data_IF_050400937191
#
_entry.id   IF_050400937191
#
_cell.length_a   1.000
_cell.length_b   1.000
_cell.length_c   1.000
_cell.angle_alpha   90.00
_cell.angle_beta   90.00
_cell.angle_gamma   90.00
#
_symmetry.space_group_name_H-M   'P 1'
#
loop_
_entity.id
_entity.type
_entity.pdbx_description
1 polymer ?
#
# COMPACT_ATOMS: atom_id res chain seq x y z
N UNK A 1 50.34 39.03 -39.34
CA UNK A 1 48.76 39.02 -39.65
C UNK A 1 48.95 37.69 -38.81
N UNK A 2 48.28 37.72 -37.43
CA UNK A 2 47.50 36.57 -36.99
C UNK A 2 46.28 36.32 -37.85
N UNK A 3 46.77 34.60 -38.20
CA UNK A 3 46.02 34.33 -39.60
C UNK A 3 44.90 33.46 -37.99
N UNK A 4 43.51 34.50 -38.19
CA UNK A 4 42.45 34.00 -37.48
C UNK A 4 41.79 32.65 -38.45
N UNK A 5 42.17 31.53 -37.12
CA UNK A 5 41.10 30.24 -37.65
C UNK A 5 39.52 29.86 -37.75
N UNK A 6 39.19 29.78 -38.51
CA UNK A 6 37.62 29.40 -38.92
C UNK A 6 37.07 28.63 -37.79
N UNK A 7 35.82 29.15 -37.43
CA UNK A 7 35.05 28.60 -36.18
C UNK A 7 35.23 27.04 -36.62
N UNK A 8 34.58 26.14 -37.81
CA UNK A 8 34.63 25.24 -37.49
C UNK A 8 35.82 24.31 -37.32
N UNK A 9 37.05 25.31 -37.67
CA UNK A 9 38.62 24.68 -37.11
C UNK A 9 38.79 24.22 -35.77
N UNK A 10 38.11 26.10 -35.17
CA UNK A 10 38.13 25.79 -33.74
C UNK A 10 37.20 24.76 -33.20
N UNK A 11 36.20 24.31 -33.54
CA UNK A 11 35.33 23.01 -33.42
C UNK A 11 35.85 22.32 -32.97
N UNK A 12 36.52 21.63 -34.09
CA UNK A 12 37.32 20.50 -34.83
C UNK A 12 38.56 19.82 -33.55
N UNK A 13 39.14 21.09 -33.42
CA UNK A 13 40.34 21.44 -32.42
C UNK A 13 40.14 20.68 -30.58
N UNK A 14 38.59 21.12 -30.50
CA UNK A 14 38.03 21.12 -29.40
C UNK A 14 37.78 19.28 -29.47
N UNK A 15 37.26 18.90 -30.56
CA UNK A 15 36.94 17.27 -30.29
C UNK A 15 38.32 16.27 -30.31
N UNK A 16 38.65 16.85 -28.95
CA UNK A 16 39.75 15.74 -28.88
C UNK A 16 39.90 14.90 -27.56
N UNK A 17 40.38 13.99 -27.20
CA UNK A 17 40.25 12.62 -26.38
C UNK A 17 40.38 13.49 -25.03
N UNK A 18 41.28 14.46 -24.94
CA UNK A 18 41.46 14.90 -23.51
C UNK A 18 40.06 15.72 -23.22
N UNK A 19 39.65 16.23 -24.06
CA UNK A 19 38.36 17.19 -23.88
C UNK A 19 37.26 16.42 -22.79
N UNK A 20 37.04 15.32 -23.80
CA UNK A 20 36.32 14.05 -24.25
C UNK A 20 36.38 14.10 -22.75
N UNK A 21 37.87 13.31 -22.62
CA UNK A 21 37.60 12.80 -20.71
C UNK A 21 37.34 13.91 -19.84
N UNK A 22 37.48 15.23 -19.67
CA UNK A 22 36.95 16.28 -19.61
C UNK A 22 35.59 16.45 -18.91
N UNK A 23 34.57 16.07 -19.72
CA UNK A 23 33.68 16.16 -20.18
C UNK A 23 32.48 15.11 -19.61
N UNK A 24 33.50 13.95 -19.97
CA UNK A 24 32.65 12.37 -19.21
C UNK A 24 32.89 11.98 -17.43
N UNK A 25 34.65 13.39 -17.31
CA UNK A 25 34.48 12.95 -15.86
C UNK A 25 33.21 13.90 -15.25
N UNK A 26 33.30 15.15 -15.38
CA UNK A 26 32.25 16.04 -15.02
C UNK A 26 31.03 15.53 -15.36
N UNK A 27 30.63 15.08 -16.40
CA UNK A 27 29.45 14.22 -16.02
C UNK A 27 28.94 13.16 -15.36
N UNK A 28 29.61 12.52 -15.35
CA UNK A 28 29.92 11.23 -14.29
C UNK A 28 30.08 11.66 -12.55
N UNK A 29 30.85 13.04 -12.08
CA UNK A 29 30.67 14.14 -11.05
C UNK A 29 29.11 13.98 -10.92
N UNK A 30 28.89 14.64 -12.00
CA UNK A 30 27.39 15.39 -11.80
C UNK A 30 26.50 14.24 -11.53
N UNK A 31 26.28 12.81 -11.96
CA UNK A 31 25.65 12.11 -11.73
C UNK A 31 25.73 11.93 -10.38
N UNK A 32 26.89 11.38 -10.10
CA UNK A 32 27.49 10.80 -8.53
C UNK A 32 26.72 11.73 -7.40
N UNK A 33 27.18 13.25 -7.87
CA UNK A 33 26.63 14.38 -7.32
C UNK A 33 24.84 14.50 -6.98
N UNK A 34 24.04 14.23 -7.61
CA UNK A 34 23.00 13.67 -8.46
C UNK A 34 22.28 12.62 -7.51
N UNK A 35 22.65 11.46 -7.30
CA UNK A 35 22.47 10.74 -7.20
C UNK A 35 22.66 10.42 -5.33
N UNK A 36 23.79 10.78 -4.69
CA UNK A 36 24.48 11.02 -3.77
C UNK A 36 23.30 12.10 -3.05
N UNK A 37 22.63 13.28 -3.47
CA UNK A 37 21.75 13.77 -2.96
C UNK A 37 20.45 13.40 -2.66
N UNK A 38 20.00 12.96 -4.06
CA UNK A 38 18.94 11.98 -3.64
C UNK A 38 18.88 10.80 -2.97
N UNK A 39 20.06 10.07 -2.59
CA UNK A 39 20.32 8.86 -1.29
C UNK A 39 20.17 9.75 0.12
N UNK A 40 20.92 10.69 0.15
CA UNK A 40 20.78 11.83 1.41
C UNK A 40 19.34 12.08 1.93
N UNK A 41 18.40 12.13 0.28
CA UNK A 41 17.20 13.28 0.68
C UNK A 41 15.92 11.83 1.15
N UNK A 42 16.30 11.01 0.05
CA UNK A 42 15.38 9.63 0.30
C UNK A 42 15.51 8.36 0.70
N UNK A 43 16.79 8.45 1.35
CA UNK A 43 17.28 7.09 1.70
C UNK A 43 18.29 6.16 0.55
N UNK A 44 18.93 5.25 0.95
CA UNK A 44 19.70 4.44 0.18
C UNK A 44 18.68 2.88 -0.17
N UNK A 45 17.80 3.14 0.50
CA UNK A 45 16.78 1.57 0.17
C UNK A 45 15.57 1.60 -1.01
N UNK A 46 15.75 0.94 -2.10
CA UNK A 46 14.76 1.09 -2.74
C UNK A 46 13.26 0.73 -2.12
N UNK A 47 13.52 -0.06 -0.97
CA UNK A 47 12.31 -0.19 -0.49
C UNK A 47 11.01 0.29 -0.40
N UNK A 48 11.21 1.57 0.01
CA UNK A 48 10.62 3.00 0.33
C UNK A 48 10.00 3.36 -0.75
N UNK A 49 10.23 3.29 -1.60
CA UNK A 49 9.49 3.38 -3.01
C UNK A 49 8.88 2.14 -4.02
N UNK A 50 8.67 0.95 -2.88
CA UNK A 50 8.25 -0.09 -3.61
C UNK A 50 6.37 0.06 -3.55
N UNK A 51 6.17 1.26 -2.26
CA UNK A 51 4.87 1.50 -1.43
C UNK A 51 4.66 2.97 -2.13
N UNK A 52 5.53 3.87 -2.24
CA UNK A 52 5.19 5.60 -2.28
C UNK A 52 4.81 5.80 -3.52
N UNK A 53 5.32 5.21 -4.92
CA UNK A 53 5.35 6.06 -5.90
C UNK A 53 5.57 5.19 -7.02
N UNK A 54 5.64 5.09 -8.53
CA UNK A 54 5.26 4.84 -9.59
C UNK A 54 4.61 4.67 -10.65
N UNK A 55 4.65 3.61 -11.81
CA UNK A 55 3.94 4.19 -12.99
C UNK A 55 3.01 2.95 -13.42
N UNK A 56 2.03 2.72 -14.17
CA UNK A 56 1.71 2.16 -15.02
C UNK A 56 2.18 1.68 -16.18
N UNK A 57 2.93 0.59 -16.41
CA UNK A 57 3.30 0.37 -17.94
C UNK A 57 2.65 0.14 -18.78
N UNK A 58 2.65 -0.30 -20.15
CA UNK A 58 1.62 -0.21 -21.47
C UNK A 58 0.97 -1.75 -21.11
N UNK A 59 1.51 -2.20 -19.99
CA UNK A 59 0.49 -3.67 -20.29
C UNK A 59 -0.31 -3.62 -18.65
N UNK A 60 -1.15 -2.48 -18.23
CA UNK A 60 -1.30 -2.27 -17.14
C UNK A 60 -0.51 -2.83 -15.79
N UNK A 61 0.47 -2.99 -16.17
CA UNK A 61 0.94 -4.05 -14.13
C UNK A 61 1.40 -2.20 -13.51
N UNK A 62 1.65 -1.99 -12.40
CA UNK A 62 1.85 -0.82 -11.55
C UNK A 62 3.56 -1.28 -11.31
N UNK A 63 4.34 -0.34 -11.10
CA UNK A 63 5.83 -0.27 -11.56
C UNK A 63 6.62 0.42 -10.41
N UNK A 64 7.09 0.44 -9.44
CA UNK A 64 7.10 1.55 -8.41
C UNK A 64 8.57 1.81 -9.14
N UNK A 65 8.93 3.10 -9.10
CA UNK A 65 10.15 3.95 -9.41
C UNK A 65 11.36 2.90 -7.97
N UNK A 66 12.79 2.77 -8.83
CA UNK A 66 13.78 2.79 -8.08
C UNK A 66 13.89 0.75 -7.84
N UNK A 67 12.94 0.26 -7.87
CA UNK A 67 13.22 -0.99 -7.87
C UNK A 67 11.98 -1.91 -9.22
N UNK A 68 12.17 -2.89 -8.91
CA UNK A 68 11.30 -4.45 -10.06
C UNK A 68 10.16 -5.25 -9.12
N UNK A 69 9.03 -4.86 -9.71
CA UNK A 69 8.41 -5.40 -8.80
C UNK A 69 8.52 -7.10 -8.85
N UNK A 70 8.45 -8.43 -8.22
CA UNK A 70 8.76 -9.05 -7.94
C UNK A 70 7.68 -10.10 -8.55
N UNK A 71 7.81 -10.78 -9.44
CA UNK A 71 6.90 -11.97 -9.83
C UNK A 71 6.60 -13.09 -8.67
N UNK A 72 4.83 -13.00 -8.32
CA UNK A 72 5.00 -14.05 -7.53
C UNK A 72 4.03 -14.94 -8.02
N UNK A 73 4.50 -16.03 -6.85
CA UNK A 73 3.58 -17.50 -7.61
C UNK A 73 3.10 -18.18 -5.57
N UNK A 74 2.23 -19.06 -6.47
CA UNK A 74 1.77 -19.31 -5.47
C UNK A 74 2.25 -20.70 -4.42
N UNK A 75 3.58 -20.71 -5.01
CA UNK A 75 4.44 -21.88 -4.10
C UNK A 75 5.03 -21.05 -2.93
N UNK A 76 4.90 -19.51 -3.04
CA UNK A 76 5.56 -18.68 -1.91
C UNK A 76 4.59 -18.68 -0.99
N UNK A 77 3.77 -19.00 -1.24
CA UNK A 77 2.26 -19.15 0.42
C UNK A 77 2.36 -20.45 0.89
N UNK A 78 2.85 -21.55 0.35
CA UNK A 78 3.21 -22.58 0.89
C UNK A 78 3.08 -23.05 2.40
N UNK A 79 2.99 -23.59 2.80
CA UNK A 79 2.94 -23.34 4.51
C UNK A 79 3.01 -22.32 5.04
N UNK A 80 2.33 -21.24 4.91
CA UNK A 80 1.53 -20.02 5.11
C UNK A 80 0.34 -20.58 6.02
N UNK A 81 -0.02 -20.80 6.93
CA UNK A 81 -1.25 -21.40 7.91
C UNK A 81 -2.60 -20.67 7.55
N UNK A 82 -2.00 -19.28 7.90
CA UNK A 82 -3.67 -18.55 8.36
C UNK A 82 -3.51 -17.35 7.58
N UNK A 83 -4.03 -16.89 6.43
CA UNK A 83 -4.39 -15.31 6.29
C UNK A 83 -5.83 -14.63 6.57
N UNK A 84 -6.19 -13.40 7.27
CA UNK A 84 -7.49 -13.20 7.94
C UNK A 84 -7.19 -11.79 6.83
N UNK A 85 -8.31 -11.84 6.21
CA UNK A 85 -8.96 -9.93 5.82
C UNK A 85 -9.81 -9.90 5.88
N UNK A 86 -9.97 -7.66 6.13
CA UNK A 86 -10.42 -7.20 7.11
C UNK A 86 -10.86 -6.13 6.29
N UNK A 87 -12.15 -5.86 5.54
CA UNK A 87 -12.90 -4.41 5.82
C UNK A 87 -12.52 -3.35 4.44
N UNK A 88 -12.58 -3.44 3.47
CA UNK A 88 -13.27 -2.17 2.98
C UNK A 88 -14.23 -2.70 1.68
N UNK A 89 -14.72 -2.29 0.96
CA UNK A 89 -15.45 -2.05 -0.28
C UNK A 89 -14.18 -2.63 -1.09
N UNK A 90 -13.40 -1.78 -1.08
CA UNK A 90 -11.94 -2.10 -1.78
C UNK A 90 -11.44 -3.75 -1.43
N UNK A 91 -11.23 -4.19 0.17
CA UNK A 91 -10.80 -5.13 0.75
C UNK A 91 -11.46 -6.59 0.63
N UNK A 92 -13.15 -6.29 -0.37
CA UNK A 92 -13.73 -7.38 -0.39
C UNK A 92 -13.02 -7.69 -2.05
N UNK A 93 -12.28 -6.70 -2.93
CA UNK A 93 -12.21 -6.53 -4.16
C UNK A 93 -10.73 -7.38 -4.63
N UNK A 94 -9.64 -7.54 -2.93
CA UNK A 94 -8.72 -7.78 -2.73
C UNK A 94 -9.02 -8.93 -3.00
N UNK A 95 -9.77 -9.39 -1.56
CA UNK A 95 -10.02 -10.87 -1.59
C UNK A 95 -10.48 -11.79 -2.49
N UNK A 96 -11.16 -11.02 -3.58
CA UNK A 96 -12.18 -12.12 -4.46
C UNK A 96 -10.83 -11.86 -5.49
N UNK A 97 -10.12 -11.12 -6.06
CA UNK A 97 -8.98 -11.14 -6.87
C UNK A 97 -8.04 -11.82 -6.20
N UNK A 98 -7.48 -11.77 -5.15
CA UNK A 98 -6.60 -12.62 -4.55
C UNK A 98 -6.88 -14.61 -4.43
N UNK A 99 -8.33 -14.79 -4.47
CA UNK A 99 -8.53 -16.08 -4.37
C UNK A 99 -8.74 -16.32 -6.39
N UNK A 100 -9.22 -15.46 -6.60
CA UNK A 100 -8.93 -15.57 -8.23
C UNK A 100 -7.59 -16.12 -8.88
N UNK A 101 -6.93 -15.36 -8.32
CA UNK A 101 -4.92 -15.88 -8.73
C UNK A 101 -4.84 -16.92 -8.21
N UNK A 102 -5.49 -17.83 -6.89
CA UNK A 102 -5.12 -18.98 -6.55
C UNK A 102 -6.21 -20.07 -7.41
N UNK A 103 -7.65 -19.73 -7.87
CA UNK A 103 -8.00 -20.63 -8.12
C UNK A 103 -8.87 -19.64 -9.19
N UNK A 104 -8.28 -19.92 -10.83
CA UNK A 104 -9.10 -18.97 -11.87
C UNK A 104 -10.83 -19.16 -12.13
N UNK A 105 -11.43 -20.16 -11.48
CA UNK A 105 -12.49 -20.53 -11.68
C UNK A 105 -13.67 -20.16 -10.34
N UNK A 106 -13.53 -18.81 -9.40
CA UNK A 106 -13.40 -18.89 -8.25
C UNK A 106 -14.89 -17.78 -8.59
N UNK A 107 -16.19 -18.67 -8.56
CA UNK A 107 -17.29 -17.27 -8.76
C UNK A 107 -18.16 -17.34 -8.24
N UNK A 108 -17.47 -17.30 -6.80
CA UNK A 108 -18.28 -17.00 -5.19
C UNK A 108 -18.45 -15.19 -5.79
N UNK A 109 -20.27 -15.56 -6.06
CA UNK A 109 -20.77 -14.22 -6.30
C UNK A 109 -21.66 -13.50 -4.77
N UNK A 110 -20.67 -13.54 -3.75
CA UNK A 110 -20.78 -13.62 -2.55
C UNK A 110 -21.57 -11.87 -2.08
N UNK A 111 -22.53 -12.00 -1.28
CA UNK A 111 -22.81 -11.06 -1.02
C UNK A 111 -21.57 -9.91 -0.61
N UNK A 112 -21.38 -9.06 -0.86
CA UNK A 112 -20.04 -8.44 -0.36
C UNK A 112 -20.16 -7.59 1.54
N UNK A 113 -21.80 -8.19 2.29
CA UNK A 113 -22.01 -7.68 3.30
C UNK A 113 -21.96 -9.44 4.03
N UNK A 114 -21.53 -10.03 3.87
CA UNK A 114 -21.35 -11.65 4.84
C UNK A 114 -19.76 -11.86 5.04
N UNK A 115 -19.70 -12.67 5.70
CA UNK A 115 -18.04 -13.45 5.82
C UNK A 115 -18.10 -14.62 4.85
N UNK A 116 -16.50 -14.97 3.81
CA UNK A 116 -16.38 -15.87 2.92
C UNK A 116 -15.32 -16.29 3.36
N UNK A 117 -15.04 -17.61 3.36
CA UNK A 117 -13.70 -18.42 3.26
C UNK A 117 -13.39 -19.18 2.52
N UNK A 118 -12.01 -19.23 2.24
CA UNK A 118 -11.70 -20.44 0.91
C UNK A 118 -10.55 -20.62 2.06
N UNK A 119 -10.10 -22.01 1.22
CA UNK A 119 -9.78 -23.05 2.03
C UNK A 119 -8.53 -23.96 0.96
N UNK A 120 -7.32 -23.52 0.85
CA UNK A 120 -6.72 -24.33 0.01
C UNK A 120 -6.01 -25.46 0.38
N UNK A 121 -6.00 -27.03 0.56
CA UNK A 121 -5.72 -27.35 1.43
C UNK A 121 -3.90 -28.32 0.86
N UNK A 122 -3.80 -27.99 -0.43
CA UNK A 122 -2.64 -28.55 -0.91
C UNK A 122 -1.26 -26.99 -0.51
N UNK A 123 -2.07 -26.33 -0.42
CA UNK A 123 -1.13 -24.78 0.26
C UNK A 123 -0.80 -24.64 1.56
N UNK A 124 -2.13 -25.29 1.86
CA UNK A 124 -2.03 -25.25 3.98
C UNK A 124 -2.57 -23.82 3.96
N UNK A 125 -3.55 -23.31 3.28
CA UNK A 125 -4.09 -22.05 3.40
C UNK A 125 -5.08 -21.55 3.62
N UNK A 126 -5.64 -20.54 4.64
CA UNK A 126 -6.97 -20.57 4.89
C UNK A 126 -6.87 -18.83 4.69
N UNK A 127 -7.97 -18.58 3.66
CA UNK A 127 -7.78 -17.22 3.44
C UNK A 127 -9.51 -16.85 4.05
N UNK A 128 -9.78 -15.74 4.92
CA UNK A 128 -10.67 -15.76 5.29
C UNK A 128 -11.47 -14.02 5.07
N UNK A 129 -12.66 -13.53 4.94
CA UNK A 129 -13.19 -12.02 4.82
C UNK A 129 -14.03 -12.39 5.85
N UNK A 130 -13.72 -11.29 6.60
CA UNK A 130 -15.11 -11.06 7.63
C UNK A 130 -16.30 -10.07 7.06
N UNK A 131 -17.45 -9.57 7.08
CA UNK A 131 -18.47 -8.76 7.66
C UNK A 131 -18.49 -7.79 8.63
N UNK A 132 -18.02 -6.30 8.49
CA UNK A 132 -17.90 -5.46 9.68
C UNK A 132 -17.09 -3.99 9.47
N UNK A 133 -18.47 -3.29 8.24
CA UNK A 133 -18.15 -1.88 7.69
C UNK A 133 -17.40 -0.84 8.31
N UNK A 134 -17.56 -0.85 10.08
CA UNK A 134 -17.37 0.13 10.89
C UNK A 134 -16.34 -0.53 11.74
N UNK A 135 -15.63 0.51 12.10
CA UNK A 135 -14.87 1.01 13.23
C UNK A 135 -15.61 0.54 14.65
N UNK A 136 -15.76 -0.24 15.21
CA UNK A 136 -16.71 -0.82 16.38
C UNK A 136 -16.19 -1.33 17.51
N UNK A 137 -16.83 -1.41 18.63
CA UNK A 137 -16.59 -2.23 19.66
C UNK A 137 -16.67 -3.67 19.82
N UNK A 138 -16.98 -3.91 18.52
CA UNK A 138 -17.31 -5.42 18.11
C UNK A 138 -16.00 -5.84 17.43
N UNK A 139 -15.28 -5.12 16.09
CA UNK A 139 -13.67 -5.04 15.65
C UNK A 139 -13.02 -4.87 16.83
N UNK A 140 -13.32 -4.05 17.93
CA UNK A 140 -11.94 -4.27 19.03
C UNK A 140 -12.15 -5.48 19.89
N UNK A 141 -13.27 -6.02 20.02
CA UNK A 141 -13.19 -7.50 20.73
C UNK A 141 -12.69 -8.57 19.68
N UNK A 142 -12.72 -8.58 18.20
CA UNK A 142 -12.38 -9.50 18.04
C UNK A 142 -11.04 -9.48 17.64
N UNK A 143 -10.23 -8.41 17.35
CA UNK A 143 -8.54 -8.44 17.41
C UNK A 143 -8.24 -9.04 18.90
N UNK A 144 -8.66 -8.42 20.32
CA UNK A 144 -8.94 -9.31 21.37
C UNK A 144 -8.46 -10.74 22.00
N UNK A 145 -10.09 -10.93 20.94
CA UNK A 145 -10.08 -12.49 20.83
C UNK A 145 -9.41 -12.85 20.23
N UNK A 146 -8.89 -12.43 19.15
CA UNK A 146 -7.49 -13.39 18.13
C UNK A 146 -6.27 -13.76 19.15
N UNK A 147 -6.06 -13.01 20.15
CA UNK A 147 -4.95 -13.57 20.65
C UNK A 147 -5.19 -15.14 21.74
N UNK A 148 -6.39 -14.99 21.78
CA UNK A 148 -6.86 -16.33 22.73
C UNK A 148 -7.29 -17.36 21.93
N UNK A 149 -7.29 -17.41 20.57
CA UNK A 149 -7.76 -18.77 19.58
C UNK A 149 -6.79 -19.96 19.64
N UNK A 150 -6.35 -20.92 19.29
CA UNK A 150 -5.71 -22.00 18.87
C UNK A 150 -5.24 -21.92 17.35
N UNK A 151 -5.75 -21.10 16.67
CA UNK A 151 -5.46 -20.90 15.12
C UNK A 151 -5.51 -19.21 15.06
N UNK A 152 -4.44 -18.46 15.25
CA UNK A 152 -4.37 -17.18 14.92
C UNK A 152 -3.67 -16.95 13.90
N UNK A 153 -4.22 -15.68 13.03
CA UNK A 153 -3.65 -15.04 11.80
C UNK A 153 -2.39 -15.27 12.01
N UNK A 154 -1.64 -15.40 10.55
CA UNK A 154 -0.17 -14.95 9.92
C UNK A 154 -0.51 -13.26 9.51
N UNK A 155 -1.20 -12.81 8.73
CA UNK A 155 -1.26 -11.84 8.20
C UNK A 155 -2.61 -11.12 8.24
N UNK A 156 -3.05 -9.96 9.04
CA UNK A 156 -4.36 -9.35 9.10
C UNK A 156 -4.10 -8.03 7.76
N UNK A 157 -5.12 -7.88 7.54
CA UNK A 157 -5.50 -6.78 6.31
C UNK A 157 -6.49 -5.90 7.09
N UNK A 158 -6.48 -4.68 7.40
CA UNK A 158 -7.42 -3.69 7.96
C UNK A 158 -7.88 -2.59 6.95
N UNK A 159 -9.22 -2.68 5.93
CA UNK A 159 -9.27 -0.90 5.79
C UNK A 159 -10.63 -0.99 6.80
N UNK A 160 -11.15 0.16 6.83
CA UNK A 160 -12.70 0.93 7.09
C UNK A 160 -12.43 2.26 7.11
N UNK A 161 -13.46 2.84 6.82
CA UNK A 161 -14.22 4.37 6.79
C UNK A 161 -14.95 4.79 5.69
N UNK A 162 -15.17 4.14 4.68
CA UNK A 162 -16.11 4.89 3.31
C UNK A 162 -17.22 4.52 4.35
N UNK A 163 -17.93 3.44 4.84
CA UNK A 163 -19.61 3.22 5.33
C UNK A 163 -18.89 4.12 6.49
N UNK A 164 -18.28 4.67 7.63
CA UNK A 164 -18.39 5.74 8.30
C UNK A 164 -19.40 6.95 7.69
N UNK A 165 -18.14 7.13 7.01
CA UNK A 165 -18.02 8.40 6.42
C UNK A 165 -19.61 8.76 5.81
N UNK A 166 -20.26 7.55 5.16
CA UNK A 166 -21.91 7.38 4.56
C UNK A 166 -22.58 7.17 5.16
N UNK A 167 -22.73 7.37 6.21
CA UNK A 167 -23.32 6.75 7.60
C UNK A 167 -23.92 8.06 8.38
N UNK A 168 -22.39 8.92 8.71
CA UNK A 168 -22.58 9.88 9.32
C UNK A 168 -23.15 10.89 8.47
N UNK A 169 -23.48 11.03 7.05
CA UNK A 169 -23.47 11.79 5.88
C UNK A 169 -22.28 13.04 6.02
N UNK A 170 -21.25 12.35 6.22
CA UNK A 170 -19.89 13.21 5.83
C UNK A 170 -19.54 14.49 7.16
N UNK A 171 -20.14 14.21 8.58
CA UNK A 171 -20.52 14.55 9.43
C UNK A 171 -18.97 14.27 10.19
N UNK A 172 -18.15 15.65 10.33
CA UNK A 172 -17.14 15.51 11.17
C UNK A 172 -17.02 15.02 12.66
N UNK A 173 -18.19 15.07 13.02
CA UNK A 173 -18.13 14.31 15.04
C UNK A 173 -17.86 12.99 14.70
N UNK A 174 -18.43 12.55 13.90
CA UNK A 174 -17.60 10.64 13.42
C UNK A 174 -16.31 11.01 13.54
N UNK A 175 -15.54 11.32 12.79
CA UNK A 175 -14.16 11.28 12.34
C UNK A 175 -13.26 11.34 14.21
N UNK A 176 -13.81 12.19 15.28
CA UNK A 176 -13.33 11.90 16.34
C UNK A 176 -13.66 10.66 16.95
N UNK A 177 -14.62 9.99 16.85
CA UNK A 177 -15.20 8.56 17.48
C UNK A 177 -14.10 7.69 16.44
N UNK A 178 -13.94 7.76 15.39
CA UNK A 178 -12.83 7.07 14.27
C UNK A 178 -11.61 6.79 14.81
N UNK A 179 -11.23 8.17 15.44
CA UNK A 179 -9.58 8.26 15.84
C UNK A 179 -9.48 7.61 17.51
N UNK A 180 -10.25 7.40 18.39
CA UNK A 180 -10.62 7.34 19.32
C UNK A 180 -10.79 5.47 19.52
N UNK A 181 -11.38 5.40 18.45
CA UNK A 181 -11.80 3.78 18.11
C UNK A 181 -10.76 3.41 17.36
N UNK A 182 -9.29 3.70 16.24
CA UNK A 182 -8.65 3.39 16.13
C UNK A 182 -7.54 3.21 17.46
N UNK A 183 -7.28 4.68 18.21
CA UNK A 183 -6.09 4.20 19.65
C UNK A 183 -6.86 2.99 20.23
N UNK A 184 -7.97 2.65 20.02
CA UNK A 184 -8.03 1.46 21.20
C UNK A 184 -8.20 0.00 20.21
N UNK A 185 -7.54 -0.40 19.26
CA UNK A 185 -7.08 -1.17 18.35
C UNK A 185 -5.62 -1.40 18.59
N UNK A 186 -4.31 -0.03 18.83
CA UNK A 186 -3.30 0.14 18.98
C UNK A 186 -3.02 -1.21 20.00
N UNK A 187 -3.28 -1.27 21.14
CA UNK A 187 -2.55 -2.52 22.41
C UNK A 187 -3.37 -3.87 21.89
N UNK A 188 -3.82 -4.22 21.29
CA UNK A 188 -4.91 -5.27 20.43
C UNK A 188 -3.87 -5.78 19.65
N UNK A 189 -3.27 -4.84 18.78
CA UNK A 189 -2.43 -4.92 17.29
C UNK A 189 -0.72 -5.26 18.17
N UNK A 190 -0.60 -4.62 18.99
CA UNK A 190 0.78 -4.58 19.20
C UNK A 190 1.24 -6.21 20.27
N UNK A 191 -0.36 -6.63 20.76
CA UNK A 191 -0.30 -8.33 20.73
C UNK A 191 -0.70 -9.09 19.82
N UNK A 192 -0.88 -9.07 19.08
CA UNK A 192 -1.13 -9.17 17.58
C UNK A 192 0.50 -10.01 17.23
N UNK A 193 1.10 -8.28 17.00
CA UNK A 193 2.46 -8.22 16.72
C UNK A 193 3.61 -9.41 17.44
N UNK A 194 3.79 -9.34 18.83
CA UNK A 194 4.11 -10.24 19.65
C UNK A 194 4.16 -11.54 19.33
N UNK A 195 3.21 -11.99 18.40
CA UNK A 195 3.12 -13.20 18.12
C UNK A 195 3.31 -13.63 16.91
N UNK A 196 3.76 -12.71 16.24
CA UNK A 196 4.35 -12.49 14.81
C UNK A 196 3.26 -12.54 13.50
N UNK A 197 1.88 -12.13 14.14
CA UNK A 197 1.07 -11.51 13.02
C UNK A 197 1.27 -10.05 12.38
N UNK A 198 1.03 -9.89 11.29
CA UNK A 198 1.53 -8.67 10.31
C UNK A 198 0.11 -8.17 10.02
N UNK A 199 -0.36 -7.26 10.64
CA UNK A 199 -1.40 -6.38 10.63
C UNK A 199 -0.80 -5.33 9.34
N UNK A 200 -1.96 -5.41 8.73
CA UNK A 200 -1.61 -4.23 7.45
C UNK A 200 -2.95 -3.27 7.56
N UNK A 201 -2.68 -2.27 7.52
CA UNK A 201 -3.85 -1.32 7.17
C UNK A 201 -3.75 -0.56 5.77
N UNK A 202 -5.03 -1.02 5.26
CA UNK A 202 -5.06 -0.44 3.98
C UNK A 202 -5.87 0.75 4.11
N UNK A 203 -5.21 2.16 3.52
CA UNK A 203 -5.60 3.31 3.38
C UNK A 203 -6.99 3.05 2.09
N UNK A 204 -7.93 4.18 2.73
CA UNK A 204 -9.03 4.83 1.17
C UNK A 204 -8.93 5.30 0.41
N UNK A 205 -8.80 4.37 -0.99
CA UNK A 205 -8.35 4.88 -2.16
C UNK A 205 -9.68 6.04 -2.23
N UNK A 206 -9.13 6.97 -3.20
CA UNK A 206 -9.74 8.11 -3.84
C UNK A 206 -11.19 7.83 -4.54
N UNK A 207 -11.82 8.42 -4.36
CA UNK A 207 -12.99 8.26 -5.25
C UNK A 207 -13.54 9.05 -6.83
N UNK A 208 -13.66 8.51 -7.51
CA UNK A 208 -14.65 9.36 -8.70
C UNK A 208 -16.01 10.07 -8.25
N UNK A 209 -16.31 10.72 -8.06
CA UNK A 209 -17.55 11.81 -7.54
C UNK A 209 -18.98 11.34 -8.65
N UNK A 210 -18.50 11.57 -9.69
CA UNK A 210 -18.90 11.01 -11.40
C UNK A 210 -19.52 9.62 -11.16
N UNK A 211 -19.21 8.74 -10.42
CA UNK A 211 -19.19 6.85 -10.98
C UNK A 211 -19.90 6.97 -9.48
N UNK A 212 -19.94 7.51 -8.27
CA UNK A 212 -20.48 6.66 -7.20
C UNK A 212 -22.07 6.70 -7.25
N UNK A 213 -22.48 5.51 -5.96
CA UNK A 213 -23.81 5.23 -6.18
C UNK A 213 -24.05 6.32 -5.39
N UNK A 214 -25.42 5.92 -5.58
CA UNK A 214 -26.65 7.12 -5.26
C UNK A 214 -26.31 7.45 -3.09
N UNK A 215 -26.41 6.75 -2.98
CA UNK A 215 -26.03 6.15 -1.88
C UNK A 215 -25.01 6.89 -1.14
N UNK A 216 -24.02 6.94 -2.19
CA UNK A 216 -22.31 7.30 -1.54
C UNK A 216 -21.86 8.47 -1.86
N UNK A 217 -22.88 9.46 -2.38
CA UNK A 217 -22.89 10.75 -2.66
C UNK A 217 -22.11 11.86 -2.38
N UNK A 218 -22.21 11.59 -0.71
CA UNK A 218 -22.09 12.89 0.15
C UNK A 218 -20.42 12.23 0.14
N UNK A 219 -19.79 11.03 0.00
CA UNK A 219 -18.02 10.63 0.35
C UNK A 219 -17.86 11.65 -0.89
N UNK A 220 -16.62 12.81 0.03
CA UNK A 220 -15.94 13.41 -0.60
C UNK A 220 -14.48 12.62 -0.55
N UNK A 221 -13.61 13.29 -1.47
CA UNK A 221 -11.70 13.23 -1.58
C UNK A 221 -10.99 13.56 -0.47
N UNK A 222 -11.22 14.69 0.01
CA UNK A 222 -11.11 15.36 1.32
C UNK A 222 -11.62 14.55 2.73
N UNK A 223 -12.78 13.86 2.87
CA UNK A 223 -13.17 13.29 4.20
C UNK A 223 -12.38 12.22 3.77
N UNK A 224 -12.08 11.56 3.11
CA UNK A 224 -11.49 10.15 2.13
C UNK A 224 -9.86 10.47 3.54
N UNK A 225 -9.46 11.43 2.79
CA UNK A 225 -8.05 12.10 3.43
C UNK A 225 -7.93 11.99 5.02
N UNK A 226 -9.27 12.75 5.45
CA UNK A 226 -8.92 12.94 6.76
C UNK A 226 -9.02 11.50 7.62
N UNK A 227 -9.83 10.60 7.33
CA UNK A 227 -9.51 9.10 7.60
C UNK A 227 -8.47 8.59 7.67
N UNK A 228 -7.62 8.28 6.28
CA UNK A 228 -6.48 8.36 5.79
C UNK A 228 -5.51 8.72 7.18
N UNK A 229 -5.66 10.07 6.95
CA UNK A 229 -4.45 10.67 7.69
C UNK A 229 -4.29 10.21 9.69
N UNK A 230 -6.02 9.95 9.99
CA UNK A 230 -5.93 9.63 10.99
C UNK A 230 -5.07 8.07 11.35
N UNK A 231 -5.65 7.35 10.65
CA UNK A 231 -5.26 6.10 10.64
C UNK A 231 -3.66 6.03 10.49
N UNK A 232 -3.37 6.73 9.49
CA UNK A 232 -1.80 6.88 9.56
C UNK A 232 -0.68 7.42 10.57
N UNK A 233 -1.45 8.32 11.34
CA UNK A 233 -1.38 9.21 12.42
C UNK A 233 -1.29 8.30 14.05
N UNK A 234 -2.24 7.73 13.88
CA UNK A 234 -2.56 6.06 15.20
C UNK A 234 -1.38 4.85 14.77
N UNK A 235 -1.16 4.72 13.43
CA UNK A 235 -0.22 3.88 13.24
C UNK A 235 1.08 4.14 13.41
N UNK A 236 1.64 5.85 13.31
CA UNK A 236 3.31 6.27 13.92
C UNK A 236 3.17 6.19 15.51
N UNK A 237 2.25 5.98 16.01
CA UNK A 237 2.11 5.84 17.84
C UNK A 237 2.54 4.02 17.94
N UNK A 238 1.88 3.27 17.28
CA UNK A 238 1.88 2.17 17.56
C UNK A 238 3.61 1.47 16.76
N UNK A 239 3.81 1.94 15.60
CA UNK A 239 5.06 1.94 15.60
C UNK A 239 7.01 2.45 16.57
N UNK A 240 6.36 3.49 17.19
CA UNK A 240 7.34 3.87 17.95
C UNK A 240 7.48 3.44 20.04
N UNK A 241 7.14 2.46 19.69
CA UNK A 241 7.11 1.82 21.16
C UNK A 241 7.45 -0.30 20.74
#
# INVERSE_FOLDING_TARGET
>A
MTNEKSNIENIIDQINSINAKRAAFFLVLGFACYHGLLHLRYGSDSCRWLLSDGRYKANQEWQPYGCMLHRYSQMLLRGKPLLRVLYSMMAIQLYIAFVQHLQRDYTDGANAETNLTYTDHKLRLTIEYIWSPYLSAHMVKMFREWHAVTEMPSVVIVGCGLWSIQKSNASFNTIQEYNVNLTRLVQPINKLHEHRTRVLWSLQQPVNPAKLRVEFQMVTNEQIDLYNKAAIEVRSFADSH
#
